data_IF_006781936091
#
_entry.id   IF_006781936091
#
_cell.length_a   1.000
_cell.length_b   1.000
_cell.length_c   1.000
_cell.angle_alpha   90.00
_cell.angle_beta   90.00
_cell.angle_gamma   90.00
#
_symmetry.space_group_name_H-M   'P 1'
#
loop_
_entity.id
_entity.type
_entity.pdbx_description
1 polymer ?
#
# COMPACT_ATOMS: atom_id res chain seq x y z
N UNK A 1 9.58 1.61 -36.52
CA UNK A 1 8.57 0.97 -35.44
C UNK A 1 9.72 0.39 -35.06
N UNK A 2 9.53 0.19 -33.37
CA UNK A 2 10.19 -0.61 -32.33
C UNK A 2 8.73 -1.64 -32.62
N UNK A 3 9.64 -2.85 -32.28
CA UNK A 3 8.33 -4.13 -32.68
C UNK A 3 8.27 -4.04 -30.84
N UNK A 4 7.22 -4.57 -30.45
CA UNK A 4 7.07 -5.02 -28.73
C UNK A 4 8.02 -6.47 -28.32
N UNK A 5 8.56 -6.64 -29.06
CA UNK A 5 9.16 -7.85 -28.98
C UNK A 5 10.75 -6.61 -28.48
N UNK A 6 11.40 -5.74 -29.31
CA UNK A 6 12.73 -5.43 -28.96
C UNK A 6 11.99 -3.98 -28.16
N UNK A 7 11.12 -3.65 -27.86
CA UNK A 7 10.99 -3.20 -27.04
C UNK A 7 10.63 -3.92 -25.53
N UNK A 8 10.44 -4.57 -24.89
CA UNK A 8 10.43 -5.38 -23.81
C UNK A 8 11.72 -5.89 -24.05
N UNK A 9 13.00 -6.19 -25.06
CA UNK A 9 14.43 -6.58 -24.64
C UNK A 9 14.74 -5.00 -24.23
N UNK A 10 14.47 -3.88 -25.45
CA UNK A 10 15.34 -2.70 -24.49
C UNK A 10 14.86 -2.21 -22.71
N UNK A 11 13.89 -2.70 -22.53
CA UNK A 11 13.05 -2.07 -20.99
C UNK A 11 14.05 -3.51 -20.27
N UNK A 12 14.25 -4.16 -20.60
CA UNK A 12 15.00 -5.58 -19.88
C UNK A 12 16.55 -4.74 -20.00
N UNK A 13 17.07 -4.64 -20.84
CA UNK A 13 18.78 -3.96 -21.17
C UNK A 13 19.18 -3.14 -20.24
N UNK A 14 18.15 -2.31 -20.03
CA UNK A 14 18.00 -0.96 -19.90
C UNK A 14 18.29 -0.70 -18.45
N UNK A 15 17.47 -1.49 -17.67
CA UNK A 15 17.25 -2.41 -16.43
C UNK A 15 18.27 -2.93 -15.80
N UNK A 16 18.87 -3.96 -16.89
CA UNK A 16 20.07 -4.96 -16.23
C UNK A 16 21.28 -3.60 -16.74
N UNK A 17 21.39 -3.03 -17.04
CA UNK A 17 22.48 -1.91 -17.34
C UNK A 17 22.71 -1.46 -16.55
N UNK A 18 21.71 -0.56 -15.35
CA UNK A 18 21.94 0.13 -14.55
C UNK A 18 22.09 -0.18 -13.79
N UNK A 19 21.76 -1.37 -13.20
CA UNK A 19 22.37 -2.45 -12.15
C UNK A 19 24.19 -2.51 -12.54
N UNK A 20 24.27 -3.07 -13.15
CA UNK A 20 25.26 -3.54 -13.48
C UNK A 20 26.96 -1.69 -13.21
N UNK A 21 26.06 -1.03 -13.92
CA UNK A 21 26.62 0.36 -13.74
C UNK A 21 27.39 0.79 -12.62
N UNK A 22 26.41 0.36 -11.71
CA UNK A 22 25.97 0.95 -9.64
C UNK A 22 27.44 0.09 -8.82
N UNK A 23 27.93 -1.38 -9.26
CA UNK A 23 28.39 -1.92 -8.33
C UNK A 23 30.39 -1.87 -9.19
N UNK A 24 31.01 -0.81 -8.14
CA UNK A 24 31.68 -0.42 -8.69
C UNK A 24 33.29 -1.39 -9.49
N UNK A 25 35.02 -0.90 -9.41
CA UNK A 25 35.50 -0.92 -10.93
C UNK A 25 35.98 -2.23 -10.56
N UNK A 26 35.52 -3.49 -10.55
CA UNK A 26 36.27 -4.84 -10.36
C UNK A 26 35.56 -6.01 -11.58
N UNK A 27 36.21 -5.64 -12.39
CA UNK A 27 35.97 -6.64 -13.71
C UNK A 27 36.82 -6.41 -14.92
N UNK A 28 38.18 -6.87 -14.61
CA UNK A 28 39.09 -7.04 -15.70
C UNK A 28 38.51 -7.85 -16.79
N UNK A 29 37.99 -7.78 -17.65
CA UNK A 29 37.66 -9.14 -18.35
C UNK A 29 38.64 -9.00 -19.28
N UNK A 30 39.45 -10.48 -19.04
CA UNK A 30 40.22 -11.46 -19.78
C UNK A 30 39.59 -12.53 -19.99
N UNK A 31 39.46 -13.27 -21.63
CA UNK A 31 39.45 -14.10 -21.51
C UNK A 31 37.72 -14.28 -22.43
N UNK A 32 38.01 -15.07 -23.65
CA UNK A 32 36.81 -15.56 -24.48
C UNK A 32 35.86 -16.55 -23.81
N UNK A 33 34.21 -16.80 -23.67
CA UNK A 33 33.79 -17.31 -23.84
C UNK A 33 33.02 -17.85 -22.70
N UNK A 34 32.67 -17.11 -21.75
CA UNK A 34 31.28 -17.62 -20.77
C UNK A 34 30.78 -15.97 -20.43
N UNK A 35 29.28 -16.06 -20.78
CA UNK A 35 28.99 -14.60 -19.63
C UNK A 35 28.78 -14.90 -18.46
N UNK A 36 29.55 -14.38 -17.80
CA UNK A 36 29.49 -14.33 -16.34
C UNK A 36 28.37 -13.65 -15.60
N UNK A 37 27.03 -14.98 -15.24
CA UNK A 37 26.36 -14.68 -14.85
C UNK A 37 26.60 -14.22 -13.43
N UNK A 38 26.97 -12.98 -13.02
CA UNK A 38 26.79 -12.72 -12.06
C UNK A 38 25.30 -12.26 -11.64
N UNK A 39 24.50 -12.67 -10.85
CA UNK A 39 23.39 -12.48 -10.33
C UNK A 39 23.46 -12.02 -8.68
N UNK A 40 24.19 -11.61 -9.11
CA UNK A 40 24.40 -10.15 -7.52
C UNK A 40 22.86 -9.80 -6.90
N UNK A 41 22.76 -11.02 -6.00
CA UNK A 41 21.66 -10.87 -4.99
C UNK A 41 21.27 -9.52 -4.96
N UNK A 42 19.70 -9.29 -4.87
CA UNK A 42 19.39 -8.04 -3.94
C UNK A 42 19.74 -8.03 -2.65
N UNK A 43 20.50 -7.07 -1.95
CA UNK A 43 20.90 -6.91 -0.81
C UNK A 43 18.93 -6.99 -0.42
N UNK A 44 19.13 -7.61 1.26
CA UNK A 44 17.66 -6.52 2.19
C UNK A 44 17.65 -8.04 3.00
N UNK A 45 17.35 -7.48 4.34
CA UNK A 45 17.54 -7.90 5.40
C UNK A 45 18.24 -9.14 5.52
N UNK A 46 18.05 -9.80 6.89
CA UNK A 46 19.06 -11.04 6.99
C UNK A 46 18.53 -12.42 6.76
N UNK A 47 17.10 -12.44 6.00
CA UNK A 47 16.82 -13.70 5.89
C UNK A 47 17.19 -13.98 4.19
N UNK A 48 17.73 -14.79 4.05
CA UNK A 48 17.98 -15.30 2.72
C UNK A 48 17.04 -15.53 1.70
N UNK A 49 16.57 -15.20 0.70
CA UNK A 49 15.32 -14.73 -0.74
C UNK A 49 15.80 -16.71 -0.83
N UNK A 50 17.04 -16.66 -1.17
CA UNK A 50 17.03 -18.40 -1.87
C UNK A 50 16.15 -19.26 -0.49
N UNK A 51 16.73 -19.24 0.66
CA UNK A 51 16.22 -20.03 1.62
C UNK A 51 14.49 -20.07 1.66
N UNK A 52 13.81 -19.20 0.76
CA UNK A 52 12.26 -19.33 1.08
C UNK A 52 11.71 -20.42 0.35
N UNK A 53 10.96 -21.13 0.67
CA UNK A 53 10.02 -22.18 -0.69
C UNK A 53 9.10 -21.21 -1.31
N UNK A 54 9.49 -21.67 -2.42
CA UNK A 54 8.19 -20.90 -3.34
C UNK A 54 6.98 -21.56 -3.57
N UNK A 55 6.10 -21.22 -3.55
CA UNK A 55 4.53 -21.93 -4.26
C UNK A 55 4.20 -22.92 -3.14
N UNK A 56 4.50 -22.79 -2.22
CA UNK A 56 3.82 -23.78 -0.87
C UNK A 56 2.75 -23.15 0.14
N UNK A 57 2.67 -21.83 -0.34
CA UNK A 57 0.80 -21.24 -0.04
C UNK A 57 0.32 -20.71 -0.74
N UNK A 58 -1.07 -21.26 -0.60
CA UNK A 58 -2.17 -20.89 -1.52
C UNK A 58 -2.41 -19.35 -1.57
N UNK A 59 -2.91 -18.51 -2.73
CA UNK A 59 -2.80 -17.62 -2.80
C UNK A 59 -4.13 -16.89 -2.30
N UNK A 60 -3.73 -16.01 -1.63
CA UNK A 60 -4.98 -15.55 -1.10
C UNK A 60 -5.95 -14.44 -1.92
N UNK A 61 -6.67 -14.41 -2.10
CA UNK A 61 -7.70 -13.63 -3.24
C UNK A 61 -8.69 -12.15 -1.73
N UNK A 62 -7.80 -11.17 -1.46
CA UNK A 62 -8.53 -10.64 -1.21
C UNK A 62 -10.23 -9.99 -0.73
N UNK A 63 -10.55 -10.43 0.32
CA UNK A 63 -12.41 -10.40 -0.02
C UNK A 63 -12.17 -8.95 0.26
N UNK A 64 -14.11 -8.95 -0.52
CA UNK A 64 -14.39 -7.15 -0.12
C UNK A 64 -14.88 -6.92 1.02
N UNK A 65 -14.59 -5.90 1.15
CA UNK A 65 -14.59 -4.65 2.35
C UNK A 65 -15.95 -4.30 2.63
N UNK A 66 -16.97 -4.96 4.04
CA UNK A 66 -17.67 -4.84 4.26
C UNK A 66 -18.03 -3.85 4.27
N UNK A 67 -19.83 -3.35 3.87
CA UNK A 67 -20.37 -1.52 4.05
C UNK A 67 -20.63 -1.73 5.41
N UNK A 68 -20.07 -0.30 6.14
CA UNK A 68 -20.74 -0.41 7.50
C UNK A 68 -22.25 -0.05 7.11
N UNK A 69 -22.71 0.65 6.48
CA UNK A 69 -24.03 1.16 6.14
C UNK A 69 -24.65 1.52 4.59
N UNK A 70 -25.58 1.14 4.68
CA UNK A 70 -26.27 0.91 2.81
C UNK A 70 -27.17 1.98 2.95
N UNK A 71 -27.09 3.51 2.70
CA UNK A 71 -28.05 4.29 2.84
C UNK A 71 -28.60 4.69 1.15
N UNK A 72 -29.99 5.56 1.09
CA UNK A 72 -30.70 5.57 -0.28
C UNK A 72 -29.46 6.52 -1.55
N UNK A 73 -28.50 7.35 -0.75
CA UNK A 73 -27.64 8.40 -1.58
C UNK A 73 -26.13 7.40 -1.44
N UNK A 74 -25.71 7.02 -0.73
CA UNK A 74 -24.49 6.35 -1.09
C UNK A 74 -24.56 5.20 0.31
N UNK A 75 -22.82 4.40 -0.16
CA UNK A 75 -22.58 3.20 0.87
C UNK A 75 -21.71 3.77 1.68
N UNK A 76 -21.52 3.34 3.11
CA UNK A 76 -21.18 3.91 4.03
C UNK A 76 -20.07 2.82 4.56
N UNK A 77 -18.82 3.28 4.93
CA UNK A 77 -17.58 2.70 5.72
C UNK A 77 -16.56 3.47 6.60
N UNK A 78 -16.47 1.87 7.51
CA UNK A 78 -15.61 2.66 8.39
C UNK A 78 -14.51 1.48 8.45
N UNK A 79 -13.43 2.43 8.37
CA UNK A 79 -11.99 1.60 7.88
C UNK A 79 -11.04 1.72 8.79
N UNK A 80 -10.71 1.32 9.49
CA UNK A 80 -9.41 1.62 10.16
C UNK A 80 -7.85 0.93 9.96
N UNK A 81 -7.13 1.85 9.62
CA UNK A 81 -5.61 1.25 9.44
C UNK A 81 -5.02 0.52 11.00
N UNK A 82 -4.70 -0.72 11.10
CA UNK A 82 -4.17 -1.74 12.29
C UNK A 82 -2.47 -2.40 11.78
N UNK A 83 -1.79 -2.25 13.51
CA UNK A 83 -1.08 -3.27 12.94
C UNK A 83 -1.20 -4.34 13.90
N UNK A 84 -0.88 -5.43 13.14
CA UNK A 84 -1.18 -6.85 13.37
C UNK A 84 -0.38 -7.97 12.81
N UNK A 85 0.45 -8.85 13.15
CA UNK A 85 1.18 -9.98 12.49
C UNK A 85 0.15 -11.07 11.48
N UNK A 86 0.69 -11.26 10.50
CA UNK A 86 0.28 -11.94 9.33
C UNK A 86 1.38 -12.96 8.56
N UNK A 87 0.42 -14.09 8.61
CA UNK A 87 1.65 -15.22 7.49
C UNK A 87 2.29 -15.14 6.22
N UNK A 88 2.61 -13.78 5.98
CA UNK A 88 3.18 -13.60 4.41
C UNK A 88 4.60 -14.39 4.15
N UNK A 89 5.19 -14.92 5.15
CA UNK A 89 6.85 -16.07 4.72
C UNK A 89 5.81 -17.47 4.29
N UNK A 90 5.99 -18.45 4.19
CA UNK A 90 5.84 -20.19 4.18
C UNK A 90 5.25 -20.35 5.43
N UNK A 91 4.68 -21.28 5.74
CA UNK A 91 4.23 -21.54 7.34
C UNK A 91 5.10 -22.04 8.12
N UNK A 92 6.37 -22.18 7.48
CA UNK A 92 7.44 -22.88 8.25
C UNK A 92 8.63 -21.95 8.84
N UNK A 93 8.28 -20.48 8.28
CA UNK A 93 9.03 -19.20 8.75
C UNK A 93 7.83 -18.51 9.39
N UNK A 94 8.74 -17.70 10.61
CA UNK A 94 8.05 -16.58 11.44
C UNK A 94 6.62 -16.08 10.53
N UNK A 95 5.72 -15.24 11.35
CA UNK A 95 4.78 -14.07 11.49
C UNK A 95 5.89 -13.05 10.91
N UNK A 96 4.88 -12.07 10.34
CA UNK A 96 5.74 -10.75 10.12
C UNK A 96 4.22 -9.82 10.51
N UNK A 97 4.96 -8.94 11.23
CA UNK A 97 4.29 -7.66 11.59
C UNK A 97 4.33 -6.77 10.49
N UNK A 98 2.94 -6.21 9.85
CA UNK A 98 2.34 -5.24 9.28
C UNK A 98 1.14 -4.53 9.37
N UNK A 99 1.29 -3.83 8.80
CA UNK A 99 -0.21 -2.51 9.15
C UNK A 99 -1.13 -3.30 7.80
N UNK A 100 -2.05 -2.77 7.70
CA UNK A 100 -3.58 -3.45 7.00
C UNK A 100 -4.54 -2.25 7.42
N UNK A 101 -5.38 -1.95 6.51
CA UNK A 101 -7.10 -1.25 5.97
C UNK A 101 -7.89 -2.90 6.75
N UNK A 102 -8.82 -2.38 7.55
CA UNK A 102 -9.64 -3.41 7.31
C UNK A 102 -10.99 -2.63 8.85
N UNK A 103 -12.25 -3.33 8.05
CA UNK A 103 -13.62 -2.66 8.35
C UNK A 103 -14.09 -2.74 9.75
N UNK A 104 -14.11 -2.05 10.52
CA UNK A 104 -14.70 -2.00 12.09
C UNK A 104 -16.09 -2.19 12.26
N UNK A 105 -16.92 -2.39 11.06
CA UNK A 105 -18.53 -2.44 11.27
C UNK A 105 -18.84 -2.84 10.14
N UNK A 106 -20.17 -3.35 10.11
CA UNK A 106 -20.93 -3.72 9.15
C UNK A 106 -22.29 -3.92 9.05
N UNK A 107 -22.87 -3.66 8.20
CA UNK A 107 -24.50 -3.50 8.20
C UNK A 107 -24.72 -4.72 8.18
N UNK A 108 -24.31 -6.26 7.59
CA UNK A 108 -25.14 -7.33 7.53
C UNK A 108 -23.60 -7.97 9.22
N UNK A 109 -24.97 -8.45 9.75
CA UNK A 109 -23.75 -9.35 10.79
C UNK A 109 -22.53 -10.26 10.88
N UNK A 110 -22.85 -11.21 9.46
CA UNK A 110 -21.75 -11.66 8.71
C UNK A 110 -20.25 -11.15 8.17
N UNK A 111 -20.61 -9.77 8.36
CA UNK A 111 -19.06 -8.65 7.40
C UNK A 111 -18.07 -9.54 7.86
N UNK A 112 -17.43 -9.40 7.28
CA UNK A 112 -15.37 -9.69 7.25
C UNK A 112 -14.95 -8.45 8.31
N UNK A 113 -14.73 -8.25 9.49
CA UNK A 113 -14.29 -7.41 10.40
C UNK A 113 -12.99 -8.06 10.56
N UNK A 114 -12.07 -7.71 9.26
CA UNK A 114 -10.40 -7.93 9.81
C UNK A 114 -10.03 -7.04 9.41
N UNK A 115 -8.79 -7.23 9.71
CA UNK A 115 -7.58 -6.12 8.74
C UNK A 115 -6.94 -7.17 8.32
N UNK A 116 -6.03 -6.47 6.83
CA UNK A 116 -5.35 -7.76 6.01
C UNK A 116 -3.98 -6.52 5.07
N UNK A 117 -3.06 -7.27 4.65
CA UNK A 117 -1.74 -7.00 4.18
C UNK A 117 -1.92 -7.79 2.61
N UNK A 118 -2.24 -7.51 1.48
CA UNK A 118 -3.00 -5.91 1.15
C UNK A 118 -4.31 -5.95 2.14
N UNK A 119 -4.43 -5.03 1.78
CA UNK A 119 -6.07 -4.58 2.38
C UNK A 119 -7.42 -5.41 1.76
N UNK A 120 -8.34 -5.00 2.43
CA UNK A 120 -9.32 -5.86 1.42
C UNK A 120 -9.82 -4.85 0.27
N UNK A 121 -10.68 -5.39 -0.46
CA UNK A 121 -11.14 -4.82 -1.57
C UNK A 121 -12.76 -3.64 -1.67
N UNK A 122 -12.24 -2.46 -2.23
CA UNK A 122 -13.56 -1.84 -2.20
C UNK A 122 -14.21 -2.26 -3.87
N UNK A 123 -15.61 -2.69 -3.63
CA UNK A 123 -16.24 -2.64 -4.34
C UNK A 123 -17.74 -1.23 -4.53
N UNK A 124 -17.23 -0.46 -5.76
CA UNK A 124 -17.98 0.67 -5.51
C UNK A 124 -18.86 0.24 -6.95
N UNK A 125 -20.10 1.09 -6.79
CA UNK A 125 -21.03 1.09 -7.98
C UNK A 125 -21.14 2.22 -8.91
N UNK A 126 -20.85 2.73 -10.22
CA UNK A 126 -20.98 4.04 -11.04
C UNK A 126 -22.21 4.92 -10.30
N UNK A 127 -21.72 5.70 -10.54
CA UNK A 127 -22.41 7.14 -9.64
C UNK A 127 -23.23 7.04 -9.06
N UNK A 128 -22.78 5.92 -8.11
CA UNK A 128 -23.40 5.75 -6.28
C UNK A 128 -21.85 6.22 -5.54
N UNK A 129 -22.13 7.38 -4.80
CA UNK A 129 -21.15 7.68 -3.86
C UNK A 129 -20.61 6.32 -2.67
N UNK A 130 -19.71 6.85 -2.34
CA UNK A 130 -18.46 5.56 -1.27
C UNK A 130 -18.33 6.95 -0.59
N UNK A 131 -18.63 6.86 0.98
CA UNK A 131 -18.43 7.27 1.95
C UNK A 131 -17.39 6.81 2.30
N UNK A 132 -16.35 6.92 3.28
CA UNK A 132 -15.55 6.60 3.75
C UNK A 132 -15.21 7.29 5.40
N UNK A 133 -15.52 6.78 6.59
CA UNK A 133 -14.29 7.52 7.73
C UNK A 133 -12.91 6.30 7.99
N UNK A 134 -12.18 7.32 7.82
CA UNK A 134 -10.54 6.57 7.24
C UNK A 134 -10.23 6.26 8.71
N UNK A 135 -9.60 5.79 9.37
CA UNK A 135 -9.32 5.59 11.12
C UNK A 135 -7.69 5.18 11.37
N UNK A 136 -7.29 6.31 12.01
CA UNK A 136 -5.64 5.75 12.50
C UNK A 136 -5.78 4.83 13.94
N UNK A 137 -5.76 3.59 13.67
CA UNK A 137 -5.79 2.94 14.51
C UNK A 137 -4.25 1.89 15.00
N UNK A 138 -3.26 2.58 14.49
CA UNK A 138 -1.76 2.41 15.30
C UNK A 138 -1.94 2.55 16.38
N UNK A 139 -2.39 1.83 17.17
CA UNK A 139 -2.61 2.07 18.71
C UNK A 139 -2.66 0.55 19.58
N UNK A 140 -1.88 0.66 20.54
CA UNK A 140 -1.96 -0.94 21.66
C UNK A 140 -2.76 -1.09 22.02
N UNK A 141 -2.89 -1.94 22.95
CA UNK A 141 -4.08 -2.10 23.33
C UNK A 141 -4.64 -1.34 24.51
N UNK A 142 -3.54 -0.37 25.06
CA UNK A 142 -4.29 0.61 26.52
C UNK A 142 -4.32 2.15 25.44
N UNK A 143 -4.23 1.75 24.70
CA UNK A 143 -4.27 3.24 23.28
C UNK A 143 -3.36 4.36 23.68
N UNK A 144 -2.24 3.24 23.31
CA UNK A 144 -1.23 4.68 23.59
C UNK A 144 -0.47 4.30 21.72
N UNK A 145 0.23 4.98 21.46
CA UNK A 145 0.71 5.18 19.89
C UNK A 145 1.91 4.03 19.56
N UNK A 146 1.70 3.37 18.64
CA UNK A 146 2.44 2.75 17.95
C UNK A 146 3.50 3.32 17.09
N UNK A 147 4.89 3.63 17.19
CA UNK A 147 5.94 3.96 16.95
C UNK A 147 6.20 2.99 15.48
N UNK A 148 6.35 3.60 14.33
CA UNK A 148 6.91 3.17 12.91
C UNK A 148 7.40 1.33 12.85
N UNK A 149 6.71 0.70 12.32
CA UNK A 149 7.28 -0.31 12.04
C UNK A 149 9.03 -0.42 11.77
N UNK A 150 9.44 0.64 11.08
CA UNK A 150 10.64 1.04 9.57
C UNK A 150 11.32 2.33 10.14
N UNK A 151 12.39 1.99 9.81
CA UNK A 151 13.48 3.67 10.27
C UNK A 151 12.91 5.20 9.31
N UNK A 152 12.23 5.68 10.00
CA UNK A 152 11.85 7.11 9.63
C UNK A 152 12.64 7.94 9.34
N UNK A 153 13.04 8.28 8.61
CA UNK A 153 14.16 9.62 8.77
C UNK A 153 13.83 10.73 8.99
N UNK A 154 13.69 11.72 10.46
CA UNK A 154 13.49 12.99 10.60
C UNK A 154 14.17 13.95 9.53
N UNK A 155 15.18 14.18 9.21
CA UNK A 155 15.91 14.92 8.59
C UNK A 155 15.23 15.52 6.63
N UNK A 156 13.91 14.50 6.61
CA UNK A 156 13.09 15.26 5.03
C UNK A 156 12.09 16.54 5.49
N UNK A 157 11.60 16.50 4.53
CA UNK A 157 10.07 17.69 4.57
C UNK A 157 9.42 16.79 4.72
N UNK A 158 8.78 16.42 5.86
CA UNK A 158 7.81 15.76 6.58
C UNK A 158 6.51 16.28 7.64
N UNK A 159 5.38 15.17 7.20
CA UNK A 159 4.64 15.50 8.38
C UNK A 159 4.42 15.94 9.72
N UNK A 160 5.26 15.17 10.52
CA UNK A 160 5.26 15.09 12.17
C UNK A 160 6.55 16.02 12.88
N UNK A 161 7.09 16.28 11.99
CA UNK A 161 8.54 16.85 13.58
C UNK A 161 7.77 17.17 14.69
N UNK A 162 8.75 16.91 15.84
CA UNK A 162 9.06 17.53 17.20
C UNK A 162 8.78 19.33 16.79
N UNK A 163 8.03 19.95 17.67
CA UNK A 163 7.63 21.33 17.69
C UNK A 163 6.35 21.80 17.50
N UNK A 164 5.10 20.47 17.66
CA UNK A 164 4.16 21.00 17.83
C UNK A 164 3.55 21.28 16.77
N UNK A 165 2.65 22.22 16.45
CA UNK A 165 1.76 23.07 15.46
C UNK A 165 2.63 23.66 14.46
N UNK A 166 3.89 24.45 15.22
CA UNK A 166 4.55 25.54 14.32
C UNK A 166 5.92 24.40 14.02
N UNK A 167 5.74 23.15 13.68
CA UNK A 167 6.83 22.49 13.41
C UNK A 167 6.55 21.87 12.14
N UNK A 168 4.62 21.23 12.21
CA UNK A 168 4.13 20.07 11.12
C UNK A 168 4.78 20.92 9.93
N UNK A 169 4.85 19.91 8.99
CA UNK A 169 4.73 19.97 7.50
C UNK A 169 6.03 20.60 6.78
N UNK A 170 7.01 20.17 7.82
CA UNK A 170 8.13 21.12 7.09
C UNK A 170 9.61 20.27 7.29
N UNK A 171 10.85 20.71 7.10
CA UNK A 171 12.06 20.19 7.23
C UNK A 171 12.32 20.99 8.45
N UNK A 172 13.04 19.81 9.24
CA UNK A 172 13.11 20.33 10.39
C UNK A 172 15.32 21.43 10.53
N UNK A 173 15.76 21.51 11.56
CA UNK A 173 17.05 22.02 11.83
C UNK A 173 17.51 20.86 13.17
N UNK A 174 19.07 20.47 12.60
CA UNK A 174 19.44 19.84 13.45
C UNK A 174 20.66 20.37 13.89
N UNK A 175 21.17 20.04 15.46
CA UNK A 175 22.50 20.44 15.62
C UNK A 175 23.66 19.80 15.43
N UNK A 176 22.96 18.50 15.63
CA UNK A 176 23.52 16.66 15.00
C UNK A 176 23.09 16.01 14.13
N UNK A 177 23.25 14.74 13.93
CA UNK A 177 22.40 13.92 13.08
C UNK A 177 21.71 12.91 13.88
N UNK A 178 20.19 13.48 13.94
CA UNK A 178 19.30 12.97 14.50
C UNK A 178 19.26 11.37 14.75
N UNK A 179 18.59 10.87 15.87
CA UNK A 179 18.14 9.21 15.06
C UNK A 179 16.66 8.88 15.08
N UNK A 180 16.66 7.88 14.13
CA UNK A 180 15.64 7.61 13.46
C UNK A 180 14.23 7.73 14.38
N UNK A 181 13.31 8.27 13.54
CA UNK A 181 12.22 9.24 14.61
C UNK A 181 11.41 7.48 15.12
N UNK A 182 10.51 7.93 16.73
CA UNK A 182 9.86 6.93 17.08
C UNK A 182 8.68 7.62 18.02
N UNK A 183 7.96 8.76 17.06
CA UNK A 183 6.82 9.20 17.93
C UNK A 183 5.48 8.36 16.93
N UNK A 184 4.50 9.10 17.21
CA UNK A 184 3.20 8.46 16.96
C UNK A 184 3.43 9.34 15.51
N UNK A 185 2.48 7.58 14.75
CA UNK A 185 2.35 7.83 13.10
C UNK A 185 1.48 8.37 12.16
N UNK A 186 1.43 9.54 11.93
CA UNK A 186 0.50 10.21 10.64
C UNK A 186 0.06 9.70 9.49
N UNK A 187 -1.00 9.56 9.07
CA UNK A 187 -1.54 8.93 7.93
C UNK A 187 -2.86 9.86 7.54
N UNK A 188 -2.79 9.66 5.77
CA UNK A 188 -3.93 10.15 5.03
C UNK A 188 -4.12 8.94 4.10
N UNK A 189 -5.21 8.86 3.56
CA UNK A 189 -5.70 7.66 3.01
C UNK A 189 -6.12 8.22 1.64
N UNK A 190 -5.58 7.86 0.27
CA UNK A 190 -5.80 8.38 -1.16
C UNK A 190 -6.62 7.42 -1.95
N UNK A 191 -6.91 7.84 -2.35
CA UNK A 191 -8.24 6.60 -4.11
C UNK A 191 -7.55 7.02 -5.44
N UNK A 192 -6.00 6.29 -5.75
CA UNK A 192 -5.52 6.46 -6.72
C UNK A 192 -6.37 6.05 -8.00
N UNK A 193 -6.63 7.30 -8.70
CA UNK A 193 -7.53 7.06 -10.05
C UNK A 193 -9.17 7.57 -9.60
N UNK A 194 -9.33 7.88 -8.57
CA UNK A 194 -10.90 8.44 -8.08
C UNK A 194 -11.14 9.77 -9.00
N UNK A 195 -12.20 9.78 -9.82
CA UNK A 195 -12.13 10.95 -10.56
C UNK A 195 -13.89 12.08 -9.95
N UNK A 196 -13.48 13.06 -10.38
CA UNK A 196 -14.54 14.12 -9.45
C UNK A 196 -14.34 14.79 -8.18
N UNK A 197 -13.54 13.55 -7.81
CA UNK A 197 -13.39 13.45 -5.82
C UNK A 197 -12.98 15.11 -5.44
N UNK A 198 -14.00 15.26 -4.67
CA UNK A 198 -13.19 17.02 -4.25
C UNK A 198 -12.09 16.58 -3.20
N UNK A 199 -11.28 17.95 -3.46
CA UNK A 199 -9.91 18.16 -2.85
C UNK A 199 -9.94 17.47 -1.02
N UNK A 200 -11.29 17.83 -0.88
CA UNK A 200 -10.96 17.50 1.40
C UNK A 200 -11.51 15.73 1.38
N UNK A 201 -11.12 15.15 -0.28
CA UNK A 201 -11.74 13.69 0.09
C UNK A 201 -10.43 12.78 -1.05
N UNK A 202 -9.35 13.61 -1.75
CA UNK A 202 -8.37 13.02 -2.52
C UNK A 202 -7.05 12.77 -1.55
N UNK A 203 -7.29 13.16 -0.17
CA UNK A 203 -6.27 12.56 0.42
C UNK A 203 -4.85 13.25 0.31
N UNK A 204 -4.98 15.11 0.09
CA UNK A 204 -3.49 15.73 0.40
C UNK A 204 -2.95 15.57 1.25
N UNK A 205 -1.45 15.94 0.94
CA UNK A 205 -0.58 14.71 1.50
C UNK A 205 -0.30 15.72 3.31
N UNK A 206 -0.52 17.04 3.50
CA UNK A 206 -0.72 17.37 4.75
C UNK A 206 -1.78 18.08 5.30
N UNK A 207 -3.11 17.25 4.56
CA UNK A 207 -4.58 17.01 5.29
C UNK A 207 -4.13 15.63 6.43
N UNK A 208 -3.05 15.07 6.53
CA UNK A 208 -2.96 13.84 7.46
C UNK A 208 -3.00 14.05 9.39
N UNK A 209 -3.20 12.67 9.55
CA UNK A 209 -3.80 13.14 11.09
C UNK A 209 -2.82 11.97 12.05
N UNK A 210 -2.73 11.89 13.32
CA UNK A 210 -2.42 11.12 14.15
C UNK A 210 -3.33 9.80 14.69
N UNK A 211 -3.03 8.95 15.31
CA UNK A 211 -4.10 8.44 15.80
C UNK A 211 -4.62 9.16 17.36
N UNK A 212 -5.79 8.75 17.68
CA UNK A 212 -6.66 9.08 18.43
C UNK A 212 -6.00 8.68 20.03
N UNK A 213 -4.87 8.53 20.24
CA UNK A 213 -3.86 7.88 21.36
C UNK A 213 -3.82 8.66 22.72
N UNK A 214 -3.74 7.97 23.96
CA UNK A 214 -3.75 8.59 25.32
C UNK A 214 -2.37 9.15 25.79
N UNK A 215 -1.37 8.90 24.71
CA UNK A 215 -0.02 9.18 25.06
C UNK A 215 1.07 10.23 23.90
N UNK A 216 0.27 10.70 23.21
CA UNK A 216 1.03 11.44 22.57
C UNK A 216 1.80 13.25 22.81
N UNK A 217 2.60 12.80 22.92
CA UNK A 217 3.47 13.96 23.22
C UNK A 217 3.60 15.53 22.77
N UNK A 218 3.35 16.37 24.09
CA UNK A 218 3.01 17.54 23.69
C UNK A 218 4.22 18.45 22.25
N UNK A 219 4.98 18.00 22.42
CA UNK A 219 5.83 18.55 21.31
C UNK A 219 5.22 17.84 19.30
N UNK A 220 3.97 17.05 19.64
CA UNK A 220 3.66 16.80 18.32
C UNK A 220 2.56 17.03 18.31
N UNK A 221 2.43 17.60 16.70
CA UNK A 221 0.55 18.00 16.40
C UNK A 221 0.09 16.84 16.52
N UNK A 222 -1.29 17.14 16.39
CA UNK A 222 -2.30 16.11 16.06
C UNK A 222 -2.93 16.07 14.73
N UNK A 223 -2.67 16.53 13.96
CA UNK A 223 -3.02 17.06 12.29
C UNK A 223 -2.14 17.79 11.47
N UNK A 224 -2.34 17.64 10.28
CA UNK A 224 -1.36 18.32 9.51
C UNK A 224 -2.01 19.27 9.39
N UNK A 225 -1.48 20.79 8.52
CA UNK A 225 -2.13 21.81 8.14
C UNK A 225 -3.03 22.00 7.41
N UNK A 226 -3.56 21.40 6.43
CA UNK A 226 -4.80 21.35 5.49
C UNK A 226 -5.97 20.58 5.99
N UNK A 227 -5.85 19.81 7.05
CA UNK A 227 -6.68 19.16 7.97
C UNK A 227 -7.94 19.85 8.13
N UNK A 228 -7.81 21.01 8.79
CA UNK A 228 -9.23 21.37 9.14
C UNK A 228 -9.89 22.66 8.02
N UNK A 229 -8.97 22.70 7.49
CA UNK A 229 -9.41 23.54 6.01
C UNK A 229 -10.77 22.62 5.10
N UNK A 230 -9.83 21.39 4.69
CA UNK A 230 -10.76 20.39 4.31
C UNK A 230 -11.86 19.85 5.72
N UNK A 231 -11.66 19.53 6.40
CA UNK A 231 -12.74 19.28 7.91
C UNK A 231 -14.18 20.36 7.55
N UNK A 232 -13.37 21.24 7.62
CA UNK A 232 -14.93 22.33 7.23
C UNK A 232 -15.37 21.92 6.09
N UNK A 233 -14.61 22.41 4.62
CA UNK A 233 -15.13 21.64 3.37
C UNK A 233 -16.23 20.38 3.47
N UNK A 234 -15.57 19.38 4.54
CA UNK A 234 -16.63 17.97 4.03
C UNK A 234 -18.13 17.93 5.47
N UNK A 235 -17.81 19.30 6.29
CA UNK A 235 -18.79 19.66 6.76
C UNK A 235 -20.31 20.06 6.07
N UNK A 236 -19.13 21.24 5.28
CA UNK A 236 -20.03 22.20 4.45
C UNK A 236 -21.34 21.55 3.80
N UNK A 237 -20.40 20.81 2.70
CA UNK A 237 -20.90 19.73 1.61
C UNK A 237 -21.22 18.85 1.77
N UNK A 238 -20.97 17.57 2.74
CA UNK A 238 -21.53 16.43 3.23
C UNK A 238 -22.30 15.94 4.45
N UNK A 239 -22.17 17.07 5.41
CA UNK A 239 -22.44 17.12 6.80
C UNK A 239 -21.60 15.73 7.41
N UNK A 240 -20.57 15.79 7.09
CA UNK A 240 -19.92 14.93 7.70
C UNK A 240 -18.58 15.84 8.56
N UNK A 241 -18.13 14.91 10.00
CA UNK A 241 -17.19 15.77 10.95
C UNK A 241 -16.03 14.75 10.77
N UNK A 242 -14.78 15.89 11.17
CA UNK A 242 -13.78 15.38 11.43
C UNK A 242 -13.54 15.15 12.71
N UNK A 243 -12.51 14.02 13.46
CA UNK A 243 -12.41 14.23 14.67
C UNK A 243 -10.88 13.28 15.05
N UNK A 244 -10.50 13.81 16.33
CA UNK A 244 -9.24 12.82 16.82
C UNK A 244 -9.11 11.16 16.07
N UNK A 245 -8.14 10.95 15.25
CA UNK A 245 -7.86 9.73 14.91
C UNK A 245 -8.25 9.33 13.20
N UNK A 246 -9.43 10.69 12.99
CA UNK A 246 -9.83 10.05 11.66
C UNK A 246 -10.31 10.86 10.46
N UNK A 247 -10.54 10.95 9.30
CA UNK A 247 -10.86 11.83 8.74
C UNK A 247 -12.28 11.27 7.61
N UNK A 248 -13.41 11.67 7.24
CA UNK A 248 -14.32 11.34 6.63
C UNK A 248 -14.30 11.92 5.27
N UNK A 249 -14.13 11.24 3.94
CA UNK A 249 -14.30 11.16 2.57
C UNK A 249 -15.38 10.58 2.12
N UNK A 250 -15.25 11.35 0.36
CA UNK A 250 -16.57 11.23 0.12
C UNK A 250 -16.10 11.10 -1.34
N UNK A 251 -16.36 9.95 -2.13
CA UNK A 251 -15.95 9.48 -3.69
C UNK A 251 -17.21 9.43 -4.58
N UNK A 252 -17.42 10.18 -5.65
CA UNK A 252 -18.94 10.42 -6.00
C UNK A 252 -18.86 9.10 -7.15
N UNK A 253 -17.81 8.49 -7.74
CA UNK A 253 -17.74 7.20 -8.86
C UNK A 253 -18.23 7.40 -10.18
N UNK A 254 -17.89 8.52 -10.47
CA UNK A 254 -18.31 8.75 -11.58
C UNK A 254 -17.23 8.88 -12.68
N UNK A 255 -16.39 8.40 -12.25
CA UNK A 255 -15.85 7.61 -13.28
C UNK A 255 -15.97 6.26 -14.10
N UNK A 256 -15.45 6.07 -15.45
CA UNK A 256 -15.86 4.82 -15.95
C UNK A 256 -15.55 3.47 -14.81
N UNK A 257 -16.28 2.29 -15.30
CA UNK A 257 -15.89 1.35 -14.54
C UNK A 257 -14.20 0.67 -14.77
N UNK A 258 -13.58 0.98 -13.51
CA UNK A 258 -12.16 1.20 -13.65
C UNK A 258 -11.73 0.41 -12.13
N UNK A 259 -10.29 -0.26 -12.29
CA UNK A 259 -9.60 -0.50 -11.07
C UNK A 259 -8.39 0.08 -10.53
N UNK A 260 -9.46 1.07 -9.89
CA UNK A 260 -8.39 2.07 -9.00
C UNK A 260 -7.75 0.86 -7.48
N UNK A 261 -6.95 1.89 -6.96
CA UNK A 261 -6.15 0.92 -5.55
C UNK A 261 -6.78 2.39 -4.52
N UNK A 262 -6.63 2.51 -3.62
CA UNK A 262 -6.35 3.10 -2.04
C UNK A 262 -4.96 2.64 -1.22
N UNK A 263 -4.26 3.73 -0.79
CA UNK A 263 -2.97 3.86 0.38
C UNK A 263 -2.55 4.87 1.07
N UNK A 264 -1.61 4.60 1.89
CA UNK A 264 -1.54 5.90 2.66
C UNK A 264 -0.60 7.20 1.80
N UNK A 265 -1.10 8.16 1.80
CA UNK A 265 -0.34 9.33 1.41
C UNK A 265 0.39 10.78 1.97
N UNK A 266 0.49 10.44 3.56
CA UNK A 266 1.29 10.97 3.93
C UNK A 266 2.55 11.78 3.89
N UNK A 267 2.65 13.19 3.71
CA UNK A 267 4.15 13.59 3.21
C UNK A 267 5.48 13.22 4.15
N UNK A 268 6.02 12.65 3.25
CA UNK A 268 7.15 12.14 3.72
C UNK A 268 7.31 10.67 4.11
N UNK A 269 6.16 10.28 4.92
CA UNK A 269 5.96 9.46 5.20
C UNK A 269 5.60 8.04 3.58
N UNK A 270 4.78 8.24 2.82
CA UNK A 270 3.92 7.29 2.13
C UNK A 270 4.80 5.89 2.00
N UNK A 271 6.25 6.32 1.84
CA UNK A 271 7.09 4.98 1.28
C UNK A 271 7.18 3.90 2.26
N UNK A 272 7.04 4.29 3.35
CA UNK A 272 7.23 3.29 4.66
C UNK A 272 5.85 2.96 4.97
N UNK A 273 4.61 4.05 5.36
CA UNK A 273 3.53 3.65 5.43
C UNK A 273 2.97 2.63 4.43
N UNK A 274 3.25 3.09 3.22
CA UNK A 274 2.66 1.69 1.51
C UNK A 274 3.52 0.25 2.18
N UNK A 275 4.57 0.79 2.74
CA UNK A 275 5.55 -0.84 2.51
C UNK A 275 5.21 -1.31 3.96
N UNK A 276 4.36 -0.76 4.52
CA UNK A 276 4.11 -1.52 5.87
C UNK A 276 2.77 -2.35 5.51
N UNK A 277 2.32 -1.97 4.76
CA UNK A 277 1.36 -2.96 4.59
C UNK A 277 -0.36 -2.69 3.68
N UNK A 278 -0.81 -1.33 4.02
CA UNK A 278 -2.12 -0.36 3.99
C UNK A 278 -2.17 -0.21 2.56
N UNK A 279 -2.29 -1.09 1.55
CA UNK A 279 -2.74 -0.85 0.01
C UNK A 279 -4.22 -1.92 -0.48
N UNK A 280 -4.62 -1.60 -0.89
CA UNK A 280 -5.74 -2.20 -1.35
C UNK A 280 -6.86 -1.73 -2.77
N UNK A 281 -7.10 -2.59 -3.21
CA UNK A 281 -8.34 -2.28 -4.84
C UNK A 281 -9.46 -1.37 -4.27
N UNK A 282 -9.44 -0.76 -5.09
CA UNK A 282 -10.98 0.37 -5.12
C UNK A 282 -11.50 0.09 -6.49
N UNK A 283 -12.48 -1.13 -6.60
CA UNK A 283 -13.34 -1.44 -8.14
C UNK A 283 -14.50 -0.59 -8.41
N UNK A 284 -14.30 0.40 -9.48
CA UNK A 284 -16.01 0.61 -10.01
C UNK A 284 -16.46 -0.41 -10.56
N UNK A 285 -17.59 -0.74 -10.47
CA UNK A 285 -18.25 -1.42 -11.19
C UNK A 285 -19.69 -0.83 -12.28
N UNK A 286 -19.70 -0.94 -13.32
CA UNK A 286 -20.77 -0.35 -14.37
C UNK A 286 -21.07 0.41 -15.04
N UNK A 287 -22.17 1.12 -15.38
CA UNK A 287 -22.18 2.36 -16.23
C UNK A 287 -21.85 2.44 -17.24
N UNK A 288 -22.03 2.95 -18.15
CA UNK A 288 -22.18 3.21 -19.54
C UNK A 288 -20.93 2.49 -20.77
N UNK A 289 -20.13 2.36 -19.69
CA UNK A 289 -18.70 1.58 -20.45
C UNK A 289 -18.51 0.41 -18.91
N UNK A 290 -19.41 -0.07 -18.79
CA UNK A 290 -19.29 -1.34 -17.52
C UNK A 290 -19.49 -2.21 -18.43
N UNK A 291 -19.04 -3.62 -17.62
CA UNK A 291 -19.00 -4.93 -18.36
C UNK A 291 -20.27 -5.36 -18.70
N UNK A 292 -21.42 -4.32 -18.81
CA UNK A 292 -22.68 -4.91 -19.82
C UNK A 292 -23.00 -4.38 -21.03
N UNK A 293 -21.53 -3.00 -21.32
CA UNK A 293 -21.41 -2.42 -22.61
C UNK A 293 -20.68 -3.26 -23.32
N UNK A 294 -19.86 -3.88 -23.31
CA UNK A 294 -18.50 -4.49 -23.73
C UNK A 294 -19.18 -5.37 -24.95
N UNK A 295 -19.00 -5.96 -26.09
CA UNK A 295 -19.04 -6.21 -27.06
C UNK A 295 -18.02 -7.56 -28.15
N UNK A 296 -18.71 -8.12 -27.77
CA UNK A 296 -17.33 -9.15 -28.82
C UNK A 296 -17.23 -8.67 -30.32
N UNK A 297 -16.08 -7.69 -30.46
CA UNK A 297 -15.73 -7.63 -32.21
C UNK A 297 -16.20 -8.21 -33.20
N UNK A 298 -15.79 -9.36 -33.18
CA UNK A 298 -16.37 -10.73 -34.07
C UNK A 298 -17.69 -11.09 -34.45
N UNK A 299 -18.63 -10.96 -33.26
CA UNK A 299 -19.72 -11.43 -33.38
C UNK A 299 -20.67 -10.20 -33.01
N UNK A 300 -20.47 -9.01 -32.38
CA UNK A 300 -21.52 -8.26 -32.42
C UNK A 300 -22.08 -8.14 -30.95
N UNK A 301 -22.35 -9.52 -30.06
CA UNK A 301 -23.06 -9.86 -29.24
C UNK A 301 -22.41 -9.38 -27.76
N UNK A 302 -23.14 -9.24 -26.76
CA UNK A 302 -22.44 -8.93 -25.37
C UNK A 302 -21.91 -9.96 -25.32
N UNK A 303 -20.23 -9.20 -24.85
CA UNK A 303 -18.84 -9.49 -24.31
C UNK A 303 -19.61 -10.69 -22.78
N UNK A 304 -19.44 -11.46 -22.59
CA UNK A 304 -19.35 -12.86 -20.98
C UNK A 304 -18.59 -12.70 -20.18
N UNK A 305 -17.83 -11.59 -19.46
CA UNK A 305 -16.83 -11.31 -18.77
C UNK A 305 -16.90 -12.92 -17.52
N UNK A 306 -15.42 -13.25 -17.72
CA UNK A 306 -15.26 -14.61 -16.46
C UNK A 306 -15.93 -13.51 -14.94
N UNK A 307 -17.09 -14.84 -14.74
CA UNK A 307 -17.40 -14.46 -13.25
C UNK A 307 -17.55 -15.52 -12.32
N UNK A 308 -17.64 -16.10 -11.38
CA UNK A 308 -17.85 -15.12 -10.12
C UNK A 308 -16.85 -14.25 -9.82
N UNK A 309 -17.13 -12.80 -9.16
CA UNK A 309 -16.06 -12.07 -8.52
C UNK A 309 -16.30 -12.11 -6.63
N UNK A 310 -15.45 -12.22 -6.27
CA UNK A 310 -15.32 -12.15 -4.78
C UNK A 310 -16.75 -10.73 -4.18
N UNK A 311 -17.49 -11.91 -3.95
CA UNK A 311 -18.64 -11.05 -2.87
C UNK A 311 -18.83 -10.56 -1.39
N UNK A 312 -19.33 -9.82 -0.61
CA UNK A 312 -19.02 -8.97 -0.09
C UNK A 312 -19.89 -9.89 1.74
N UNK A 313 -20.38 -11.15 0.98
CA UNK A 313 -21.22 -12.15 2.33
C UNK A 313 -20.60 -13.79 1.86
N UNK A 314 -19.59 -13.68 1.26
CA UNK A 314 -19.25 -15.19 0.25
C UNK A 314 -18.39 -15.89 1.44
N UNK A 315 -17.87 -15.67 2.78
CA UNK A 315 -17.72 -16.48 3.81
C UNK A 315 -18.60 -17.68 4.18
N UNK A 316 -20.27 -17.29 3.61
CA UNK A 316 -20.86 -18.55 3.64
C UNK A 316 -21.05 -19.56 2.94
N UNK A 317 -20.08 -19.38 2.01
CA UNK A 317 -19.74 -21.09 1.21
C UNK A 317 -18.79 -21.67 1.70
N UNK A 318 -18.26 -22.96 1.92
CA UNK A 318 -16.71 -23.47 1.84
C UNK A 318 -15.85 -22.71 0.63
N UNK A 319 -14.73 -23.11 0.96
CA UNK A 319 -13.36 -22.44 0.50
C UNK A 319 -13.61 -23.15 -1.34
N UNK A 320 -13.60 -24.33 -0.67
CA UNK A 320 -13.77 -25.57 -2.35
C UNK A 320 -15.18 -25.00 -3.38
N UNK A 321 -16.23 -23.80 -2.95
CA UNK A 321 -17.00 -23.96 -3.50
C UNK A 321 -17.20 -22.37 -4.28
N UNK A 322 -15.81 -21.33 -3.52
CA UNK A 322 -15.19 -20.06 -4.20
C UNK A 322 -14.66 -20.30 -5.57
N UNK A 323 -15.50 -20.20 -6.14
CA UNK A 323 -14.40 -20.53 -7.68
C UNK A 323 -14.48 -19.40 -8.59
N UNK A 324 -13.72 -18.30 -8.40
CA UNK A 324 -13.93 -17.10 -8.85
C UNK A 324 -13.11 -17.25 -9.67
N UNK A 325 -13.82 -15.93 -10.74
CA UNK A 325 -12.69 -16.13 -12.10
C UNK A 325 -12.53 -14.69 -12.48
N UNK A 326 -12.66 -13.52 -11.83
CA UNK A 326 -12.01 -12.53 -11.38
C UNK A 326 -11.70 -12.33 -10.47
N UNK A 327 -10.44 -12.03 -10.03
CA UNK A 327 -9.55 -11.72 -9.43
C UNK A 327 -8.69 -10.25 -9.09
N UNK A 328 -8.62 -9.67 -8.39
CA UNK A 328 -7.32 -8.60 -8.04
C UNK A 328 -6.08 -9.40 -7.62
N UNK A 329 -5.27 -9.16 -7.98
CA UNK A 329 -3.69 -9.83 -8.17
C UNK A 329 -2.93 -8.41 -7.74
N UNK A 330 -2.26 -8.19 -6.75
CA UNK A 330 -1.43 -6.94 -6.12
C UNK A 330 -0.25 -7.47 -5.85
N UNK A 331 0.70 -7.12 -6.71
CA UNK A 331 2.46 -7.67 -6.90
C UNK A 331 3.28 -6.20 -6.04
N UNK A 332 4.07 -6.79 -4.76
CA UNK A 332 4.86 -6.22 -4.11
C UNK A 332 5.94 -6.85 -3.59
N UNK A 333 7.41 -6.09 -4.32
CA UNK A 333 8.80 -6.58 -3.56
C UNK A 333 8.77 -6.34 -2.01
N UNK A 334 9.07 -6.89 -1.30
CA UNK A 334 9.94 -6.86 0.07
C UNK A 334 11.20 -7.51 0.09
N UNK A 335 11.57 -7.38 1.37
CA UNK A 335 12.62 -7.92 2.05
C UNK A 335 12.32 -8.50 3.39
N UNK A 336 13.21 -9.32 4.13
CA UNK A 336 12.57 -9.62 5.26
C UNK A 336 13.88 -9.62 6.11
N UNK A 337 13.98 -10.22 7.12
CA UNK A 337 14.95 -10.49 8.29
C UNK A 337 14.66 -11.47 8.93
N UNK A 338 15.38 -12.20 9.24
CA UNK A 338 15.72 -13.80 9.45
C UNK A 338 14.72 -14.47 10.58
N UNK A 339 13.88 -12.89 11.35
CA UNK A 339 13.11 -13.63 12.66
C UNK A 339 11.40 -13.06 12.15
N UNK A 340 11.26 -13.23 10.22
CA UNK A 340 9.94 -12.99 9.86
C UNK A 340 9.59 -11.47 9.80
N UNK A 341 10.31 -10.34 10.52
CA UNK A 341 9.99 -8.96 10.09
C UNK A 341 10.25 -8.00 9.09
N UNK A 342 9.42 -7.68 8.35
CA UNK A 342 10.08 -6.39 7.52
C UNK A 342 11.43 -6.07 7.80
N UNK A 343 12.14 -5.57 6.39
CA UNK A 343 13.32 -5.02 6.35
C UNK A 343 13.13 -4.03 5.39
N UNK A 344 13.65 -2.71 5.80
CA UNK A 344 13.79 -1.28 5.21
C UNK A 344 14.87 -1.22 5.08
N UNK A 345 15.73 -0.43 4.64
CA UNK A 345 17.45 0.20 4.84
C UNK A 345 17.11 1.22 5.99
N UNK A 346 17.80 1.23 6.38
CA UNK A 346 17.85 2.44 7.99
C UNK A 346 19.55 2.93 7.75
N UNK A 347 20.02 3.07 6.29
CA UNK A 347 21.58 3.76 6.14
C UNK A 347 21.43 4.29 5.02
N UNK A 348 22.29 5.01 4.49
CA UNK A 348 22.69 5.61 3.22
C UNK A 348 23.64 4.47 2.53
N UNK A 349 24.16 3.74 3.38
CA UNK A 349 25.25 2.88 3.00
C UNK A 349 24.62 1.38 2.29
N UNK A 350 23.58 1.59 2.80
CA UNK A 350 22.84 0.40 1.76
C UNK A 350 22.68 0.20 0.21
N UNK A 351 22.25 1.74 -0.66
CA UNK A 351 21.95 2.25 -1.46
C UNK A 351 23.49 2.78 -2.02
N UNK A 352 23.84 3.39 -1.93
CA UNK A 352 25.34 4.52 -2.17
C UNK A 352 26.69 4.35 -1.20
N UNK A 353 26.55 3.62 -0.60
CA UNK A 353 27.94 3.52 0.37
C UNK A 353 28.69 4.92 1.33
N UNK A 354 27.17 5.71 1.59
CA UNK A 354 27.30 7.15 1.92
C UNK A 354 27.61 6.45 3.28
N UNK A 355 28.58 6.16 4.32
CA UNK A 355 28.90 6.42 5.72
C UNK A 355 28.72 7.74 6.20
N UNK A 356 28.77 8.73 5.83
CA UNK A 356 28.70 9.90 6.45
C UNK A 356 30.08 10.68 5.94
N UNK A 357 30.19 12.14 6.35
CA UNK A 357 29.05 12.77 7.23
C UNK A 357 27.30 12.94 6.83
N UNK A 358 26.70 13.14 7.53
CA UNK A 358 25.35 13.48 7.40
C UNK A 358 24.71 14.59 7.59
N UNK A 359 23.59 15.11 7.59
CA UNK A 359 23.25 16.58 7.91
C UNK A 359 23.29 16.57 9.49
N UNK A 360 23.25 17.34 10.25
CA UNK A 360 23.45 18.93 10.05
C UNK A 360 25.03 18.98 8.87
N UNK A 361 25.83 18.69 8.87
CA UNK A 361 27.38 19.29 8.50
C UNK A 361 27.52 18.97 7.22
N UNK A 362 26.35 17.89 6.54
CA UNK A 362 26.11 18.06 4.83
C UNK A 362 24.55 17.60 4.26
N UNK A 363 24.69 17.72 3.83
CA UNK A 363 22.84 18.39 2.97
C UNK A 363 22.72 16.66 2.70
N UNK A 364 23.07 15.21 2.80
CA UNK A 364 22.98 13.85 2.78
C UNK A 364 22.05 13.40 4.40
N UNK A 365 21.25 13.21 3.57
CA UNK A 365 20.24 12.37 4.69
C UNK A 365 20.72 11.18 5.56
N UNK A 366 20.68 10.87 6.73
CA UNK A 366 21.45 9.02 7.40
C UNK A 366 20.63 8.63 7.13
N UNK A 367 19.07 8.26 6.74
CA UNK A 367 18.68 6.85 6.51
C UNK A 367 17.31 6.74 5.41
N UNK A 368 17.24 7.88 4.56
CA UNK A 368 16.18 7.75 3.57
C UNK A 368 17.19 7.34 2.33
N UNK A 369 16.33 6.50 1.66
CA UNK A 369 17.27 5.85 0.29
C UNK A 369 16.71 6.41 -0.39
N UNK A 370 17.32 6.82 -1.88
CA UNK A 370 16.43 7.30 -3.43
C UNK A 370 16.03 6.33 -3.30
N UNK A 371 16.21 4.80 -3.51
CA UNK A 371 15.09 4.02 -4.21
C UNK A 371 15.55 2.84 -3.12
N UNK A 372 14.17 2.05 -3.50
CA UNK A 372 14.43 0.48 -2.48
C UNK A 372 13.89 -0.70 -4.05
N UNK A 373 14.71 -2.08 -3.85
CA UNK A 373 14.05 -2.84 -4.60
C UNK A 373 14.41 -3.98 -3.31
N UNK A 374 13.18 -5.02 -3.24
CA UNK A 374 13.15 -5.96 -2.67
C UNK A 374 13.49 -7.31 -2.84
N UNK A 375 14.05 -8.16 -2.16
CA UNK A 375 14.49 -9.21 -2.83
C UNK A 375 14.14 -10.37 -2.77
N UNK A 376 12.39 -10.34 -2.64
CA UNK A 376 11.25 -11.03 -2.65
C UNK A 376 10.49 -10.66 -3.02
N UNK A 377 9.54 -11.43 -4.23
CA UNK A 377 8.11 -10.95 -4.32
C UNK A 377 7.00 -11.64 -3.65
N UNK A 378 6.29 -11.10 -3.50
CA UNK A 378 5.17 -10.85 -2.93
C UNK A 378 3.46 -11.00 -3.96
N UNK A 379 2.74 -12.01 -3.97
CA UNK A 379 1.27 -11.42 -4.55
C UNK A 379 0.13 -11.69 -3.30
N UNK A 380 -0.57 -10.88 -3.69
CA UNK A 380 -1.68 -10.61 -2.23
C UNK A 380 -1.24 -10.88 -0.74
N UNK A 381 -0.37 -10.88 -0.65
CA UNK A 381 0.30 -10.95 1.15
C UNK A 381 0.82 -12.09 1.27
N UNK A 382 1.34 -12.94 0.13
CA UNK A 382 2.24 -14.15 0.33
C UNK A 382 2.91 -14.08 -0.38
N UNK A 383 4.58 -14.59 -0.23
CA UNK A 383 5.94 -14.59 -0.93
C UNK A 383 5.19 -16.04 -2.30
N UNK A 384 6.08 -15.78 -2.91
CA UNK A 384 5.35 -16.96 -4.48
C UNK A 384 4.59 -17.72 -4.32
N UNK A 385 3.20 -17.15 -4.20
CA UNK A 385 1.97 -17.95 -3.70
C UNK A 385 1.44 -19.14 -4.91
N UNK A 386 0.84 -19.59 -4.92
CA UNK A 386 0.50 -20.36 -5.94
C UNK A 386 -1.28 -20.74 -6.03
N UNK A 387 -1.97 -20.71 -7.21
CA UNK A 387 -2.99 -20.35 -7.29
C UNK A 387 -3.63 -21.55 -8.49
N UNK A 388 -4.26 -22.98 -7.74
CA UNK A 388 -5.50 -23.39 -8.43
C UNK A 388 -6.43 -22.99 -9.75
N UNK A 389 -6.20 -23.23 -10.51
CA UNK A 389 -7.08 -22.70 -11.55
C UNK A 389 -7.62 -23.96 -12.58
N UNK A 390 -8.93 -23.23 -13.01
CA UNK A 390 -9.72 -24.35 -14.17
C UNK A 390 -9.36 -23.99 -15.14
N UNK A 391 -9.55 -25.33 -16.52
CA UNK A 391 -9.25 -24.76 -17.66
C UNK A 391 -10.00 -23.98 -18.23
N UNK A 392 -10.33 -23.23 -17.59
CA UNK A 392 -11.50 -21.84 -18.02
C UNK A 392 -11.06 -20.15 -18.42
N UNK A 393 -11.65 -19.33 -18.54
CA UNK A 393 -11.23 -18.06 -18.91
C UNK A 393 -10.91 -17.47 -17.73
N UNK A 394 -10.25 -16.59 -17.34
CA UNK A 394 -9.95 -15.55 -15.93
C UNK A 394 -9.47 -14.27 -16.40
N UNK A 395 -10.27 -13.50 -15.30
CA UNK A 395 -9.95 -12.07 -15.54
C UNK A 395 -9.22 -11.56 -14.14
N UNK A 396 -7.60 -11.38 -15.08
CA UNK A 396 -6.93 -10.35 -13.65
C UNK A 396 -7.16 -8.82 -13.61
N UNK A 397 -7.04 -8.03 -12.61
CA UNK A 397 -6.97 -6.88 -12.29
C UNK A 397 -5.50 -6.97 -11.37
N UNK A 398 -4.15 -6.56 -12.85
CA UNK A 398 -2.94 -6.36 -11.68
C UNK A 398 -3.17 -5.04 -11.09
N UNK A 399 -2.52 -4.86 -10.24
CA UNK A 399 -1.46 -3.37 -9.25
C UNK A 399 0.15 -4.04 -9.08
N UNK A 400 0.54 -2.92 -9.62
CA UNK A 400 1.89 -3.00 -9.15
C UNK A 400 2.00 -1.95 -7.85
N UNK A 401 2.09 -2.58 -6.57
CA UNK A 401 2.21 -1.98 -5.22
C UNK A 401 3.54 -1.92 -4.90
N UNK A 402 4.59 -1.97 -5.26
CA UNK A 402 5.67 -1.79 -4.66
C UNK A 402 5.85 -0.91 -4.11
#
# INVERSE_FOLDING_TARGET
MLTRRSFLKLGATTSTGMVLSWFGPTLRLTGKGMVPRVVAQIPGGTLDPLSIPKYQTPMLIPPVMPRSRITRNYDYYEISMKQFDQQILPPSLPLTTVWGYGAISAANPKGLLIHNAPSLTIEARYNRPTRIKWINDLQDVNGNYLPHLLPVDPTLHWANPPGGITERDKRPTFAATPETYRGPVPIVTHVHGAVGVGDESDGYAEAWYLPAANNIPAEYATKGTWYDFFAGKAAAKFRETWGPGYATFQYPNNDRASTNWYHDHALGMTRLNVYAGPAGFYIIRGGPEGDGALRNARTGRLALLPLPTPREFEQLFPSWMRKYREMPIVIQDRAFNADGSLFYPNTRAFFDNVAGPFLPDTDISPYWNPEFFGNTMMVNGNTWPYLDVDRVRYRFRFLNGC
#
